data_IF_076516714765
#
_entry.id   IF_076516714765
#
_cell.length_a   1.000
_cell.length_b   1.000
_cell.length_c   1.000
_cell.angle_alpha   90.00
_cell.angle_beta   90.00
_cell.angle_gamma   90.00
#
_symmetry.space_group_name_H-M   'P 1'
#
loop_
_entity.id
_entity.type
_entity.pdbx_description
1 polymer ?
#
# COMPACT_ATOMS: atom_id res chain seq x y z
N UNK A 1 21.34 -36.98 3.62
CA UNK A 1 20.40 -36.35 4.43
C UNK A 1 19.23 -35.41 5.07
N UNK A 2 19.08 -34.82 4.56
CA UNK A 2 19.37 -32.97 4.58
C UNK A 2 17.70 -33.27 5.79
N UNK A 3 18.11 -32.23 7.04
CA UNK A 3 16.71 -31.99 8.14
C UNK A 3 16.19 -31.70 7.42
N UNK A 4 14.50 -32.08 7.41
CA UNK A 4 13.41 -31.38 7.17
C UNK A 4 13.47 -30.80 8.02
N UNK A 5 13.40 -29.33 7.95
CA UNK A 5 13.19 -28.26 8.65
C UNK A 5 11.33 -28.37 8.77
N UNK A 6 11.06 -28.46 9.85
CA UNK A 6 9.61 -28.60 11.00
C UNK A 6 9.22 -27.45 10.33
N UNK A 7 8.56 -26.84 9.42
CA UNK A 7 7.88 -25.86 9.50
C UNK A 7 6.68 -25.36 10.19
N UNK A 8 7.41 -24.92 11.32
CA UNK A 8 6.19 -24.27 12.21
C UNK A 8 5.05 -23.66 11.30
N UNK A 9 3.99 -23.91 12.08
CA UNK A 9 2.82 -23.11 11.65
C UNK A 9 3.13 -21.86 12.06
N UNK A 10 3.34 -21.00 11.87
CA UNK A 10 3.04 -19.16 11.77
C UNK A 10 1.63 -18.60 13.05
N UNK A 11 2.10 -18.31 13.90
CA UNK A 11 1.21 -17.90 15.19
C UNK A 11 0.37 -16.70 14.33
N UNK A 12 -1.38 -17.36 14.38
CA UNK A 12 -1.87 -15.72 13.73
C UNK A 12 -1.96 -14.50 14.76
N UNK A 13 -1.90 -14.67 16.09
CA UNK A 13 -2.35 -13.44 16.51
C UNK A 13 -0.68 -12.51 16.30
N UNK A 14 0.07 -13.73 16.43
CA UNK A 14 1.33 -12.89 16.19
C UNK A 14 1.42 -11.66 14.90
N UNK A 15 1.03 -12.93 13.39
CA UNK A 15 1.38 -11.72 12.17
C UNK A 15 0.32 -10.71 12.07
N UNK A 16 -1.24 -11.15 13.04
CA UNK A 16 -2.10 -9.65 12.71
C UNK A 16 -1.48 -8.92 13.77
N UNK A 17 -0.82 -9.07 14.74
CA UNK A 17 0.08 -7.96 15.43
C UNK A 17 1.26 -7.20 14.68
N UNK A 18 1.91 -7.89 13.92
CA UNK A 18 2.89 -7.29 12.91
C UNK A 18 1.72 -6.28 11.98
N UNK A 19 0.87 -6.72 10.93
CA UNK A 19 0.06 -6.40 10.12
C UNK A 19 -0.53 -5.03 10.35
N UNK A 20 -1.20 -4.99 11.59
CA UNK A 20 -1.50 -3.56 12.41
C UNK A 20 -0.14 -2.81 12.97
N UNK A 21 0.86 -3.04 13.35
CA UNK A 21 1.51 -2.16 13.76
C UNK A 21 2.29 -1.55 12.01
N UNK A 22 2.10 -2.31 11.72
CA UNK A 22 2.65 -1.75 9.98
C UNK A 22 1.97 -1.14 9.20
N UNK A 23 0.69 -0.61 9.91
CA UNK A 23 -0.32 -0.45 9.16
C UNK A 23 -0.53 0.86 10.22
N UNK A 24 -0.62 1.00 11.14
CA UNK A 24 -0.15 2.52 11.75
C UNK A 24 0.90 3.18 11.62
N UNK A 25 2.04 2.30 12.08
CA UNK A 25 3.48 2.62 12.02
C UNK A 25 4.12 2.58 11.14
N UNK A 26 3.61 2.48 9.66
CA UNK A 26 4.76 2.94 8.37
C UNK A 26 3.67 3.41 7.69
N UNK A 27 3.56 4.71 7.75
CA UNK A 27 2.55 5.21 6.35
C UNK A 27 2.78 4.54 5.14
N UNK A 28 1.81 4.52 4.66
CA UNK A 28 2.61 4.54 2.90
C UNK A 28 2.58 5.75 2.35
N UNK A 29 3.70 5.93 1.45
CA UNK A 29 4.44 7.19 1.44
C UNK A 29 5.35 7.31 0.12
N UNK A 30 4.02 7.24 -1.36
CA UNK A 30 5.09 7.63 -2.70
C UNK A 30 6.08 8.51 -3.07
N UNK A 31 6.25 9.44 -2.08
CA UNK A 31 7.11 10.77 -1.75
C UNK A 31 8.19 10.21 -1.39
N UNK A 32 8.52 9.29 -0.51
CA UNK A 32 9.61 8.67 0.43
C UNK A 32 11.02 8.29 -0.80
N UNK A 33 10.29 7.35 -1.90
CA UNK A 33 11.82 7.13 -2.34
C UNK A 33 11.96 7.70 -3.62
N UNK A 34 11.20 8.95 -3.59
CA UNK A 34 12.20 10.14 -4.38
C UNK A 34 13.29 10.91 -3.26
N UNK A 35 12.50 11.73 -2.20
CA UNK A 35 14.08 11.95 -1.65
C UNK A 35 14.82 11.16 -1.43
N UNK A 36 15.01 9.40 -0.92
CA UNK A 36 15.96 8.63 -1.28
C UNK A 36 16.91 8.40 -2.61
N UNK A 37 16.27 8.42 -3.47
CA UNK A 37 16.88 8.04 -4.71
C UNK A 37 17.27 8.74 -5.80
N UNK A 38 16.61 9.86 -5.69
CA UNK A 38 17.05 11.77 -6.63
C UNK A 38 16.71 12.72 -5.74
N UNK A 39 16.93 12.85 -4.65
CA UNK A 39 16.80 14.23 -3.29
C UNK A 39 18.32 13.65 -2.29
N UNK A 40 18.10 13.86 -1.21
CA UNK A 40 19.04 13.75 -0.25
C UNK A 40 19.78 12.32 -0.07
N UNK A 41 19.02 10.97 -0.53
CA UNK A 41 19.86 10.40 0.02
C UNK A 41 18.93 9.68 1.00
N UNK A 42 18.27 10.17 1.67
CA UNK A 42 17.11 9.84 2.71
C UNK A 42 15.91 10.42 3.13
N UNK A 43 14.51 9.86 3.61
CA UNK A 43 13.82 9.91 4.22
C UNK A 43 13.67 9.91 5.56
N UNK A 44 12.94 10.84 6.45
CA UNK A 44 11.93 10.22 7.81
C UNK A 44 11.58 9.29 8.32
N UNK A 45 12.41 8.76 9.04
CA UNK A 45 10.82 7.32 9.20
C UNK A 45 9.75 7.44 9.51
N UNK A 46 9.24 8.31 10.14
CA UNK A 46 7.96 8.57 10.13
C UNK A 46 6.99 9.35 9.22
N UNK A 47 7.75 9.65 8.21
CA UNK A 47 6.74 9.29 6.80
C UNK A 47 6.65 8.50 6.22
N UNK A 48 6.88 6.95 6.60
CA UNK A 48 7.15 5.53 6.35
C UNK A 48 7.47 5.61 4.77
N UNK A 49 7.04 4.84 3.72
CA UNK A 49 7.61 4.36 2.77
C UNK A 49 6.92 3.92 1.45
N UNK A 50 7.13 3.88 0.62
CA UNK A 50 6.52 2.66 -0.64
C UNK A 50 6.08 1.02 -0.35
N UNK A 51 4.80 1.52 -1.38
CA UNK A 51 4.14 -0.26 -1.18
C UNK A 51 4.91 -1.39 -0.98
N UNK A 52 6.15 -1.58 -1.77
CA UNK A 52 6.87 -2.71 -1.82
C UNK A 52 7.55 -2.87 -0.16
N UNK A 53 8.18 -1.44 -0.15
CA UNK A 53 9.14 -1.59 1.32
C UNK A 53 8.37 -1.88 2.57
N UNK A 54 7.08 -1.14 2.80
CA UNK A 54 6.01 -1.69 3.35
C UNK A 54 5.64 -3.16 3.57
N UNK A 55 5.73 -4.18 2.46
CA UNK A 55 5.55 -5.39 2.62
C UNK A 55 6.95 -6.33 3.04
N UNK A 56 8.21 -5.77 3.17
CA UNK A 56 9.47 -5.80 3.54
C UNK A 56 9.64 -5.70 4.66
N UNK A 57 9.19 -4.37 5.44
CA UNK A 57 9.30 -4.27 6.86
C UNK A 57 8.19 -5.31 7.68
N UNK A 58 7.02 -5.36 6.95
CA UNK A 58 6.00 -6.67 7.42
C UNK A 58 6.75 -8.02 7.62
N UNK A 59 7.70 -8.26 6.91
CA UNK A 59 8.85 -9.73 6.19
C UNK A 59 9.77 -9.47 7.42
N UNK A 60 10.70 -8.71 7.72
CA UNK A 60 11.26 -7.76 8.46
C UNK A 60 11.00 -8.35 10.16
N UNK A 61 9.87 -7.48 10.35
CA UNK A 61 9.24 -7.99 11.32
C UNK A 61 8.89 -9.24 12.23
N UNK A 62 8.30 -10.43 11.13
CA UNK A 62 7.91 -11.72 11.27
C UNK A 62 9.38 -12.49 11.58
N UNK A 63 10.19 -11.84 10.31
CA UNK A 63 11.38 -13.12 10.97
C UNK A 63 12.44 -12.94 11.98
N UNK A 64 11.91 -11.55 12.49
CA UNK A 64 12.75 -11.26 14.06
C UNK A 64 12.11 -11.79 15.29
N UNK A 65 11.19 -11.93 14.64
CA UNK A 65 10.34 -12.44 15.79
C UNK A 65 10.13 -13.94 15.51
N UNK A 66 10.36 -14.72 14.79
CA UNK A 66 9.37 -15.91 14.33
C UNK A 66 11.23 -16.57 14.33
N UNK A 67 11.51 -16.01 13.53
CA UNK A 67 13.14 -16.97 12.77
C UNK A 67 12.30 -17.08 11.56
N UNK A 68 11.31 -16.91 10.77
CA UNK A 68 10.77 -17.91 9.37
C UNK A 68 10.78 -16.19 8.40
N UNK A 69 11.37 -16.68 7.38
CA UNK A 69 11.84 -15.67 6.77
C UNK A 69 10.84 -15.57 5.67
N UNK A 70 10.12 -14.21 4.77
CA UNK A 70 8.73 -14.63 4.09
C UNK A 70 9.87 -14.65 2.74
N UNK A 71 8.72 -15.22 1.67
CA UNK A 71 9.08 -15.24 0.20
C UNK A 71 8.49 -14.33 -0.47
N UNK A 72 9.10 -12.96 -1.59
CA UNK A 72 8.73 -12.23 -1.59
C UNK A 72 8.28 -12.80 -3.40
N UNK A 73 6.54 -12.19 -3.94
CA UNK A 73 6.23 -12.03 -4.55
C UNK A 73 6.06 -11.38 -5.35
N UNK A 74 6.05 -10.99 -6.73
CA UNK A 74 5.68 -9.88 -7.51
C UNK A 74 5.15 -9.73 -8.65
N UNK A 75 3.51 -9.21 -8.90
CA UNK A 75 2.70 -8.92 -9.47
C UNK A 75 2.64 -7.58 -10.36
N UNK A 76 3.35 -7.35 -11.74
CA UNK A 76 3.55 -6.14 -11.94
C UNK A 76 4.75 -5.40 -11.02
N UNK A 77 4.06 -3.98 -10.61
CA UNK A 77 5.22 -3.02 -9.43
C UNK A 77 4.74 -3.49 -8.20
N UNK A 78 4.04 -4.76 -7.66
CA UNK A 78 3.50 -4.73 -6.40
C UNK A 78 4.00 -5.70 -5.94
N UNK A 79 3.97 -6.22 -4.77
CA UNK A 79 5.21 -7.16 -3.87
C UNK A 79 4.02 -7.46 -1.95
N UNK A 80 3.83 -8.73 -2.15
CA UNK A 80 3.67 -9.35 -1.21
C UNK A 80 3.98 -10.22 -0.86
N UNK A 81 3.85 -10.64 0.71
CA UNK A 81 5.36 -11.29 1.38
C UNK A 81 4.23 -13.09 1.83
N UNK A 82 4.89 -13.67 1.57
CA UNK A 82 4.24 -15.01 1.54
C UNK A 82 4.92 -16.34 2.76
N UNK A 83 4.00 -17.11 3.16
CA UNK A 83 4.46 -17.60 4.28
C UNK A 83 3.76 -19.02 3.82
N UNK A 84 4.45 -20.20 3.46
CA UNK A 84 4.23 -21.60 2.62
C UNK A 84 4.63 -22.62 3.95
N UNK A 85 3.77 -22.95 4.76
CA UNK A 85 3.58 -24.10 5.43
C UNK A 85 3.84 -25.49 4.75
N UNK A 86 2.96 -25.45 4.03
CA UNK A 86 3.06 -27.09 2.82
C UNK A 86 1.59 -27.26 2.73
N UNK A 87 1.18 -26.75 3.63
CA UNK A 87 -0.48 -27.00 4.08
C UNK A 87 -1.18 -25.58 3.41
N UNK A 88 -1.12 -24.37 4.64
CA UNK A 88 -1.72 -23.32 4.12
C UNK A 88 -0.20 -22.25 3.46
N UNK A 89 -1.12 -21.32 2.32
CA UNK A 89 -0.06 -20.22 2.08
C UNK A 89 -0.67 -19.08 2.87
N UNK A 90 0.15 -18.51 3.51
CA UNK A 90 -0.72 -17.22 3.99
C UNK A 90 0.32 -15.94 3.54
N UNK A 91 -0.77 -14.75 3.31
CA UNK A 91 -0.26 -13.67 2.85
C UNK A 91 -0.36 -12.47 3.83
N UNK A 92 0.81 -11.77 3.62
CA UNK A 92 0.93 -10.25 4.28
C UNK A 92 1.04 -9.34 3.22
N UNK A 93 0.12 -8.55 2.95
CA UNK A 93 0.22 -7.53 2.15
C UNK A 93 -0.14 -6.08 2.63
N UNK A 94 0.44 -5.08 3.47
CA UNK A 94 -0.22 -3.96 4.35
C UNK A 94 -0.17 -2.91 3.17
N UNK A 95 0.20 -3.22 1.97
CA UNK A 95 -0.04 -1.86 0.84
C UNK A 95 -1.75 -2.16 0.71
N UNK A 96 -2.14 -3.30 0.65
CA UNK A 96 -3.23 -3.86 -0.04
C UNK A 96 -4.27 -3.54 1.06
N UNK A 97 -4.14 -3.22 2.90
CA UNK A 97 -4.84 -2.56 3.85
C UNK A 97 -5.68 -3.30 4.63
N UNK A 98 -5.55 -4.82 4.04
CA UNK A 98 -5.90 -5.92 4.53
C UNK A 98 -6.16 -5.90 6.14
N UNK A 99 -6.51 -6.48 7.47
CA UNK A 99 -6.80 -6.53 8.60
C UNK A 99 -6.57 -7.79 9.73
N UNK A 100 -6.45 -8.87 8.73
CA UNK A 100 -5.81 -9.47 9.08
C UNK A 100 -5.05 -10.73 8.00
N UNK A 101 -4.31 -11.23 8.30
CA UNK A 101 -3.35 -12.12 7.50
C UNK A 101 -4.13 -13.22 6.70
N UNK A 102 -4.13 -13.02 5.31
CA UNK A 102 -5.23 -14.05 4.35
C UNK A 102 -4.14 -15.41 4.91
N UNK A 103 -4.89 -16.54 4.99
CA UNK A 103 -4.95 -18.16 5.15
C UNK A 103 -5.40 -18.69 4.00
N UNK A 104 -4.59 -19.36 3.14
CA UNK A 104 -5.16 -20.55 1.84
C UNK A 104 -4.89 -21.51 2.20
N UNK A 105 -5.50 -22.58 2.71
CA UNK A 105 -5.42 -24.10 3.19
C UNK A 105 -5.60 -24.38 1.83
N UNK A 106 -4.67 -25.73 1.60
CA UNK A 106 -4.70 -26.33 0.59
C UNK A 106 -6.26 -27.33 0.92
N UNK A 107 -6.29 -27.64 1.70
CA UNK A 107 -7.83 -28.64 2.19
C UNK A 107 -9.33 -27.58 1.55
N UNK A 108 -9.02 -26.68 1.87
CA UNK A 108 -10.07 -25.40 1.07
C UNK A 108 -10.35 -25.28 -0.25
N UNK A 109 -9.53 -26.02 -0.93
CA UNK A 109 -9.70 -25.88 -2.43
C UNK A 109 -11.29 -26.77 -3.02
N UNK A 110 -11.85 -25.47 -3.49
CA UNK A 110 -12.85 -25.96 -4.64
C UNK A 110 -12.86 -25.70 -6.28
N UNK A 111 -12.58 -27.04 -6.77
CA UNK A 111 -12.55 -26.86 -8.55
C UNK A 111 -10.71 -26.39 -8.48
N UNK A 112 -10.06 -26.61 -7.47
CA UNK A 112 -8.81 -26.26 -7.35
C UNK A 112 -8.40 -24.96 -7.40
N UNK A 113 -9.54 -24.39 -6.92
CA UNK A 113 -9.02 -23.29 -6.40
C UNK A 113 -9.09 -22.47 -4.74
N UNK A 114 -8.39 -22.40 -4.05
CA UNK A 114 -8.39 -21.78 -2.70
C UNK A 114 -9.18 -20.05 -2.65
N UNK A 115 -10.16 -19.88 -2.04
CA UNK A 115 -10.79 -18.66 -2.29
C UNK A 115 -11.02 -18.39 -0.43
N UNK A 116 -10.37 -16.70 -0.34
CA UNK A 116 -10.36 -16.01 1.03
C UNK A 116 -10.35 -14.74 1.10
N UNK A 117 -11.16 -14.03 2.19
CA UNK A 117 -11.21 -12.82 1.83
C UNK A 117 -10.63 -11.93 3.52
N UNK A 118 -10.44 -10.85 3.80
CA UNK A 118 -10.23 -10.38 4.46
C UNK A 118 -10.87 -8.75 4.69
N UNK A 119 -11.48 -7.98 5.49
CA UNK A 119 -11.73 -6.59 5.51
C UNK A 119 -10.37 -6.67 5.34
N UNK A 120 -11.05 -4.58 4.65
CA UNK A 120 -9.80 -3.38 4.89
C UNK A 120 -9.66 -2.45 5.22
N UNK A 121 -8.90 -1.75 4.96
CA UNK A 121 -9.40 0.02 5.34
C UNK A 121 -9.85 0.24 4.37
N UNK A 122 -10.20 1.50 3.74
CA UNK A 122 -10.64 2.21 4.69
C UNK A 122 -11.80 1.42 5.21
N UNK A 123 -12.49 1.56 6.38
CA UNK A 123 -13.47 1.13 7.17
C UNK A 123 -15.07 2.31 6.81
N UNK A 124 -15.20 2.21 6.11
CA UNK A 124 -16.41 2.75 5.24
C UNK A 124 -17.94 2.39 6.11
N UNK A 125 -18.88 3.11 5.96
CA UNK A 125 -20.44 3.08 6.53
C UNK A 125 -21.27 3.83 5.24
N UNK A 126 -22.15 2.52 5.12
CA UNK A 126 -23.37 2.74 4.28
C UNK A 126 -24.09 3.52 4.78
N UNK A 127 -25.07 4.22 3.46
CA UNK A 127 -26.01 5.27 3.63
C UNK A 127 -26.74 4.93 5.18
N UNK A 128 -27.30 3.74 6.24
CA UNK A 128 -27.77 3.45 6.92
C UNK A 128 -26.79 3.73 7.83
N UNK A 129 -25.65 3.96 8.05
CA UNK A 129 -24.63 3.95 9.10
C UNK A 129 -23.81 2.68 9.62
N UNK A 130 -24.48 1.55 8.80
CA UNK A 130 -23.62 0.23 9.11
C UNK A 130 -22.58 -0.02 8.69
N UNK A 131 -21.74 -0.70 8.99
CA UNK A 131 -20.29 -1.28 8.64
C UNK A 131 -20.36 -1.61 7.54
N UNK A 132 -19.27 -1.02 6.39
CA UNK A 132 -19.13 -1.46 5.01
C UNK A 132 -17.69 -1.23 4.98
N UNK A 133 -16.99 -2.32 5.36
CA UNK A 133 -15.16 -1.90 4.83
C UNK A 133 -14.78 -2.30 3.44
N UNK A 134 -13.86 -1.59 3.41
CA UNK A 134 -13.38 -2.46 2.17
C UNK A 134 -12.48 -3.90 2.10
N UNK A 135 -12.68 -4.54 1.32
CA UNK A 135 -12.39 -6.13 0.86
C UNK A 135 -10.99 -6.34 0.78
N UNK A 136 -10.15 -7.48 1.13
CA UNK A 136 -8.82 -7.96 0.16
C UNK A 136 -9.42 -9.43 0.07
N UNK A 137 -9.59 -9.91 -1.64
CA UNK A 137 -10.04 -11.05 -1.52
C UNK A 137 -8.74 -11.74 -2.08
N UNK A 138 -8.64 -12.83 -1.81
CA UNK A 138 -7.53 -13.69 -2.66
C UNK A 138 -7.59 -15.24 -3.00
N UNK A 139 -7.61 -15.52 -4.13
CA UNK A 139 -7.75 -16.70 -4.64
C UNK A 139 -6.13 -17.33 -4.96
N UNK A 140 -6.05 -18.74 -4.89
CA UNK A 140 -4.78 -19.31 -4.88
C UNK A 140 -5.02 -20.77 -5.71
N UNK A 141 -4.44 -21.12 -6.37
CA UNK A 141 -4.19 -21.73 -7.67
C UNK A 141 -2.92 -23.25 -7.10
N UNK A 142 -3.58 -24.16 -5.76
CA UNK A 142 -1.75 -24.65 -5.27
C UNK A 142 -1.13 -25.65 -6.37
N UNK A 143 -1.90 -25.65 -7.42
CA UNK A 143 -1.28 -26.68 -8.35
C UNK A 143 -0.28 -26.02 -9.23
N UNK A 144 -0.44 -24.94 -9.59
CA UNK A 144 0.11 -23.94 -10.59
C UNK A 144 1.06 -22.93 -9.37
N UNK A 145 0.66 -22.72 -8.12
CA UNK A 145 1.16 -21.92 -7.42
C UNK A 145 0.60 -20.62 -7.88
N UNK A 146 -0.49 -19.91 -8.67
CA UNK A 146 -0.88 -18.78 -8.66
C UNK A 146 -1.94 -17.99 -7.99
N UNK A 147 -1.64 -17.12 -7.57
CA UNK A 147 -2.06 -16.04 -6.43
C UNK A 147 -2.61 -14.87 -6.69
N UNK A 148 -4.02 -14.28 -6.93
CA UNK A 148 -5.00 -13.76 -7.50
C UNK A 148 -4.79 -12.73 -6.01
N UNK A 149 -4.46 -11.52 -6.27
CA UNK A 149 -5.17 -10.61 -5.36
C UNK A 149 -6.25 -9.37 -5.96
N UNK A 150 -6.99 -8.91 -4.86
CA UNK A 150 -8.24 -8.04 -5.57
C UNK A 150 -8.58 -7.55 -4.29
N UNK A 151 -7.87 -6.02 -4.20
CA UNK A 151 -8.81 -5.32 -3.35
C UNK A 151 -9.69 -4.57 -3.73
N UNK A 152 -10.31 -4.23 -3.31
CA UNK A 152 -12.22 -3.69 -3.08
C UNK A 152 -12.11 -2.87 -2.27
N UNK A 153 -12.73 -1.68 -2.60
CA UNK A 153 -13.08 -0.54 -1.96
C UNK A 153 -14.88 -0.18 -1.76
N UNK A 154 -15.04 0.11 -0.86
CA UNK A 154 -17.01 -0.10 -0.80
C UNK A 154 -17.21 1.58 -0.60
N UNK A 155 -17.60 1.89 -2.17
CA UNK A 155 -17.97 3.44 -2.64
C UNK A 155 -19.57 3.97 -2.09
N UNK A 156 -19.28 4.79 -1.07
CA UNK A 156 -20.42 4.93 -0.15
C UNK A 156 -21.88 5.60 -1.58
N UNK A 157 -21.06 5.95 -2.52
CA UNK A 157 -21.86 6.80 -3.54
C UNK A 157 -22.96 5.53 -4.41
N UNK A 158 -21.91 4.59 -4.83
CA UNK A 158 -22.62 3.15 -5.70
C UNK A 158 -23.20 2.38 -5.12
N UNK A 159 -23.14 2.60 -3.44
CA UNK A 159 -23.68 1.31 -2.32
C UNK A 159 -23.18 0.00 -2.50
N UNK A 160 -21.93 -0.19 -3.22
CA UNK A 160 -21.64 -1.77 -3.56
C UNK A 160 -19.54 -1.61 -3.53
N UNK A 161 -19.17 -2.92 -3.01
CA UNK A 161 -17.47 -3.16 -3.40
C UNK A 161 -17.28 -2.47 -5.33
N UNK A 162 -16.68 -1.83 -5.12
CA UNK A 162 -15.81 -1.67 -6.37
C UNK A 162 -13.99 -2.25 -6.08
N UNK A 163 -13.96 -2.74 -7.67
CA UNK A 163 -12.50 -3.01 -8.07
C UNK A 163 -11.64 -1.76 -7.70
N UNK A 164 -10.60 -1.98 -7.09
CA UNK A 164 -9.58 -0.74 -7.13
C UNK A 164 -8.44 -0.77 -7.38
N UNK A 165 -7.76 -2.37 -7.06
CA UNK A 165 -6.23 -2.76 -7.57
C UNK A 165 -6.54 -4.35 -7.39
N UNK A 166 -5.85 -4.59 -8.75
CA UNK A 166 -5.74 -6.49 -8.52
C UNK A 166 -4.39 -6.83 -8.93
N UNK A 167 -3.46 -7.72 -8.51
CA UNK A 167 -2.47 -8.26 -8.71
C UNK A 167 -2.43 -9.91 -8.94
N UNK A 168 -1.92 -10.39 -9.56
CA UNK A 168 -1.17 -11.31 -10.23
C UNK A 168 -0.08 -12.12 -9.81
N UNK A 169 0.03 -12.63 -8.92
CA UNK A 169 1.11 -13.42 -8.78
C UNK A 169 2.01 -14.55 -9.19
N UNK A 170 2.98 -14.42 -9.85
CA UNK A 170 3.60 -15.90 -10.65
C UNK A 170 4.51 -16.91 -9.65
N UNK A 171 4.55 -18.34 -9.57
CA UNK A 171 5.64 -18.70 -9.07
C UNK A 171 7.33 -18.24 -9.75
N UNK A 172 7.25 -18.11 -11.04
CA UNK A 172 8.32 -17.55 -11.18
C UNK A 172 8.45 -16.10 -10.96
N UNK A 173 7.52 -15.16 -10.57
CA UNK A 173 7.88 -13.83 -10.58
C UNK A 173 7.90 -13.64 -8.77
N UNK A 174 9.73 -13.75 -8.40
CA UNK A 174 9.85 -13.41 -7.26
C UNK A 174 10.93 -12.41 -6.43
N UNK A 175 10.82 -11.65 -5.52
CA UNK A 175 12.40 -10.78 -5.10
C UNK A 175 13.55 -11.80 -4.81
N UNK A 176 14.48 -11.85 -5.38
CA UNK A 176 15.86 -12.94 -5.33
C UNK A 176 16.68 -12.29 -4.69
N UNK A 177 16.72 -11.03 -4.15
CA UNK A 177 17.77 -9.88 -4.03
C UNK A 177 17.32 -8.72 -3.25
N UNK A 178 17.67 -8.98 -1.75
CA UNK A 178 17.45 -7.46 -0.89
C UNK A 178 18.17 -6.96 -0.56
N UNK A 179 18.59 -5.65 -0.47
CA UNK A 179 18.04 -4.71 -0.84
C UNK A 179 17.83 -4.79 -2.06
N UNK A 180 16.58 -4.15 -2.95
CA UNK A 180 16.17 -4.01 -4.68
C UNK A 180 17.23 -3.06 -4.71
N UNK A 181 18.45 -3.47 -6.04
CA UNK A 181 19.07 -2.65 -6.86
C UNK A 181 18.28 -0.84 -7.11
N UNK A 182 19.17 0.06 -6.83
CA UNK A 182 18.94 1.36 -6.91
C UNK A 182 18.54 2.00 -8.12
N UNK A 183 19.44 1.57 -9.27
CA UNK A 183 19.02 1.72 -10.70
C UNK A 183 17.54 0.94 -10.98
N UNK A 184 17.35 -0.08 -10.12
CA UNK A 184 16.08 -1.02 -10.88
C UNK A 184 14.91 0.12 -10.24
N UNK A 185 15.02 0.75 -8.97
CA UNK A 185 14.14 1.57 -8.11
C UNK A 185 13.97 2.56 -8.96
N UNK A 186 15.19 3.38 -9.26
CA UNK A 186 14.95 4.37 -10.21
C UNK A 186 14.04 4.26 -11.08
N UNK A 187 14.46 3.24 -12.23
CA UNK A 187 13.81 3.15 -12.97
C UNK A 187 11.89 3.35 -13.09
N UNK A 188 11.69 2.28 -12.17
CA UNK A 188 10.05 1.76 -11.51
C UNK A 188 9.65 3.08 -10.74
N UNK A 189 10.16 4.10 -10.30
CA UNK A 189 9.71 5.49 -9.67
C UNK A 189 8.84 5.95 -11.28
N UNK A 190 10.11 6.59 -11.98
CA UNK A 190 9.44 7.02 -12.86
C UNK A 190 8.75 6.28 -13.91
N UNK A 191 7.77 5.38 -13.86
CA UNK A 191 7.03 4.56 -14.58
C UNK A 191 5.71 5.58 -15.17
N UNK A 192 4.93 5.39 -15.76
CA UNK A 192 3.97 6.06 -16.39
C UNK A 192 2.52 6.15 -15.25
N UNK A 193 2.65 4.80 -14.94
CA UNK A 193 1.24 4.93 -13.67
C UNK A 193 1.73 5.48 -12.54
N UNK A 194 2.94 6.35 -12.39
CA UNK A 194 2.84 7.04 -10.81
C UNK A 194 2.05 8.53 -11.77
N UNK A 195 1.08 8.76 -11.49
CA UNK A 195 0.29 10.21 -11.40
C UNK A 195 -0.01 10.71 -10.35
N UNK A 196 0.54 10.49 -9.36
CA UNK A 196 0.21 11.17 -8.23
C UNK A 196 1.38 11.14 -7.50
N UNK A 197 1.76 12.13 -6.39
CA UNK A 197 2.55 11.79 -5.11
C UNK A 197 1.40 11.97 -4.04
N UNK A 198 1.66 10.94 -2.78
CA UNK A 198 0.52 10.84 -1.46
C UNK A 198 1.33 10.13 -0.28
N UNK A 199 0.90 10.87 0.68
CA UNK A 199 1.16 10.21 1.85
C UNK A 199 -0.29 9.61 2.77
N UNK A 200 -0.45 8.49 2.86
CA UNK A 200 -1.56 7.74 2.90
C UNK A 200 -0.79 6.82 4.60
N UNK A 201 -2.41 7.39 5.65
CA UNK A 201 -1.90 6.45 6.94
C UNK A 201 -3.36 6.39 7.67
N UNK A 202 -3.33 5.24 8.66
CA UNK A 202 -4.30 4.78 9.59
C UNK A 202 -4.49 5.65 10.47
N UNK A 203 -5.28 6.27 10.92
CA UNK A 203 -5.05 7.38 12.20
C UNK A 203 -5.07 6.23 13.58
N UNK A 204 -3.42 6.26 14.11
CA UNK A 204 -3.85 5.73 15.58
C UNK A 204 -5.55 5.77 16.71
N UNK A 205 -5.81 7.18 16.78
CA UNK A 205 -6.53 7.14 17.40
C UNK A 205 -8.00 6.42 17.50
N UNK A 206 -8.33 6.12 15.61
CA UNK A 206 -9.69 6.08 15.55
C UNK A 206 -9.72 5.29 14.42
N UNK A 207 -8.97 4.63 13.71
CA UNK A 207 -8.45 3.72 12.30
C UNK A 207 -9.44 4.47 11.24
N UNK A 208 -9.75 5.44 11.52
CA UNK A 208 -9.66 5.93 10.44
C UNK A 208 -8.49 6.41 9.53
N UNK A 209 -8.56 5.52 7.94
CA UNK A 209 -7.57 5.93 6.91
C UNK A 209 -7.55 7.49 6.58
N UNK A 210 -6.65 8.32 6.09
CA UNK A 210 -6.92 9.67 5.55
C UNK A 210 -5.22 9.54 4.70
N UNK A 211 -5.64 10.19 3.87
CA UNK A 211 -4.76 10.65 2.78
C UNK A 211 -4.78 12.34 1.96
N UNK A 212 -3.17 12.70 1.88
CA UNK A 212 -3.29 13.58 1.48
C UNK A 212 -2.23 13.44 0.05
N UNK A 213 -2.21 13.75 -1.11
CA UNK A 213 -2.33 13.61 -2.48
C UNK A 213 -2.30 14.76 -3.68
N UNK A 214 -1.11 14.93 -3.87
CA UNK A 214 -0.49 15.53 -5.04
C UNK A 214 -0.76 14.68 -6.78
N UNK A 215 -2.22 15.18 -7.31
CA UNK A 215 -1.93 14.75 -8.75
C UNK A 215 -1.30 15.60 -10.05
N UNK A 216 -0.78 14.59 -10.80
CA UNK A 216 0.09 15.33 -11.90
C UNK A 216 -0.56 15.46 -13.06
N UNK A 217 -1.89 14.63 -14.07
CA UNK A 217 -2.80 15.03 -14.45
C UNK A 217 -3.11 16.57 -14.82
N UNK A 218 -3.22 16.62 -15.53
CA UNK A 218 -3.19 18.50 -16.55
C UNK A 218 -2.33 19.31 -16.18
N UNK A 219 -1.59 18.98 -15.75
CA UNK A 219 -0.64 20.47 -14.97
C UNK A 219 0.63 19.98 -15.91
N UNK A 220 1.59 21.06 -16.27
CA UNK A 220 2.66 21.18 -17.18
C UNK A 220 4.08 20.54 -16.64
N UNK A 221 5.28 20.35 -16.88
CA UNK A 221 6.46 19.77 -16.58
C UNK A 221 6.55 21.56 -15.72
N UNK A 222 7.75 22.02 -15.34
CA UNK A 222 7.84 22.97 -14.20
C UNK A 222 6.55 23.43 -13.08
N UNK A 223 5.33 22.70 -12.73
CA UNK A 223 4.69 23.43 -12.30
C UNK A 223 3.62 22.07 -11.52
N UNK A 224 4.23 20.61 -11.17
CA UNK A 224 3.93 19.57 -10.58
C UNK A 224 3.84 19.97 -9.10
N UNK A 225 5.16 20.70 -8.58
CA UNK A 225 5.39 20.81 -6.98
C UNK A 225 4.53 22.20 -6.69
N UNK A 226 3.31 22.17 -6.57
CA UNK A 226 2.52 23.44 -6.12
C UNK A 226 1.14 22.77 -5.47
N UNK A 227 0.75 24.18 -4.00
CA UNK A 227 0.47 23.86 -2.96
C UNK A 227 -0.89 23.62 -3.24
N UNK A 228 -1.09 24.71 -4.19
CA UNK A 228 -2.95 24.76 -4.93
C UNK A 228 -3.38 23.44 -5.47
N UNK A 229 -2.82 22.73 -5.96
CA UNK A 229 -2.84 21.14 -6.38
C UNK A 229 -3.11 20.06 -5.08
N UNK A 230 -2.89 20.18 -4.25
CA UNK A 230 -3.10 19.35 -3.05
C UNK A 230 -4.25 18.87 -3.13
N UNK A 231 -5.08 17.63 -2.54
CA UNK A 231 -6.17 17.40 -2.42
C UNK A 231 -5.91 16.35 -1.06
N UNK A 232 -7.24 15.96 -0.27
CA UNK A 232 -7.11 15.31 1.09
C UNK A 232 -8.33 14.60 0.61
N UNK A 233 -7.86 13.12 1.44
CA UNK A 233 -9.14 11.72 1.30
C UNK A 233 -9.40 11.53 2.74
N UNK A 234 -10.56 11.75 3.06
CA UNK A 234 -11.10 11.44 4.45
C UNK A 234 -11.33 9.62 4.35
N UNK A 235 -11.80 8.90 5.32
CA UNK A 235 -11.71 7.55 4.93
C UNK A 235 -13.27 7.09 4.04
N UNK A 236 -14.43 7.71 4.18
CA UNK A 236 -15.29 7.74 3.57
C UNK A 236 -15.06 8.27 2.02
N UNK A 237 -13.75 8.40 1.60
CA UNK A 237 -13.15 8.61 0.39
C UNK A 237 -13.54 10.19 -0.55
N UNK A 238 -14.24 11.14 0.53
CA UNK A 238 -14.61 12.17 -0.01
C UNK A 238 -13.46 13.04 -0.41
N UNK A 239 -13.25 13.50 -1.17
CA UNK A 239 -11.93 14.62 -1.76
C UNK A 239 -12.38 16.13 -1.34
N UNK A 240 -11.57 16.32 -0.09
CA UNK A 240 -11.51 18.00 -0.13
C UNK A 240 -10.20 18.31 -1.23
N UNK A 241 -10.40 19.95 -0.82
CA UNK A 241 -8.77 20.92 -2.09
C UNK A 241 -8.30 21.65 -1.11
N UNK A 242 -7.02 22.05 -1.54
CA UNK A 242 -6.55 23.28 -1.11
C UNK A 242 -7.09 23.75 -0.68
N UNK A 243 -6.84 25.12 0.87
CA UNK A 243 -7.34 26.13 1.39
C UNK A 243 -9.04 25.39 1.71
N UNK A 244 -9.49 24.36 1.69
CA UNK A 244 -10.76 24.30 2.58
C UNK A 244 -10.83 23.90 3.94
N UNK A 245 -11.58 24.41 4.62
CA UNK A 245 -11.38 23.80 5.99
C UNK A 245 -11.30 22.29 6.58
N UNK A 246 -12.43 22.00 5.09
CA UNK A 246 -12.05 20.07 4.91
C UNK A 246 -10.55 19.56 5.10
N UNK A 247 -10.18 19.97 3.65
CA UNK A 247 -8.45 20.02 3.52
C UNK A 247 -7.42 19.97 4.87
N UNK A 248 -7.84 21.23 5.69
CA UNK A 248 -7.14 21.68 6.50
C UNK A 248 -7.35 20.16 7.86
N UNK A 249 -8.49 19.67 8.02
CA UNK A 249 -8.58 19.13 8.96
C UNK A 249 -8.07 17.49 8.73
N UNK A 250 -8.10 16.98 7.75
CA UNK A 250 -7.44 16.24 6.80
C UNK A 250 -5.72 16.03 6.82
N UNK A 251 -5.28 16.96 6.47
CA UNK A 251 -4.05 17.26 6.41
C UNK A 251 -3.34 17.05 8.35
N UNK A 252 -3.85 18.14 8.60
CA UNK A 252 -3.79 18.04 10.06
C UNK A 252 -3.70 16.69 10.62
N UNK A 253 -4.91 15.38 10.55
CA UNK A 253 -5.01 14.47 10.72
C UNK A 253 -3.83 13.78 10.33
N UNK A 254 -3.55 13.54 9.13
CA UNK A 254 -2.27 13.23 8.40
C UNK A 254 -0.63 13.15 9.19
N UNK A 255 -0.70 15.04 9.55
CA UNK A 255 -0.14 15.20 10.59
C UNK A 255 0.60 14.61 11.70
N UNK A 256 -0.89 14.22 12.10
CA UNK A 256 -0.88 13.74 13.92
C UNK A 256 -0.56 12.20 13.98
N UNK A 257 -0.75 11.72 12.35
CA UNK A 257 -0.55 10.40 12.67
C UNK A 257 0.61 10.06 11.90
N UNK A 258 1.68 11.36 11.00
CA UNK A 258 2.83 11.28 10.96
C UNK A 258 3.84 11.83 12.53
N UNK A 259 3.37 12.04 13.36
CA UNK A 259 4.29 12.62 14.38
C UNK A 259 5.10 14.17 13.94
N UNK A 260 4.26 14.91 12.99
CA UNK A 260 5.10 15.97 12.65
C UNK A 260 3.80 17.24 11.75
N UNK A 261 4.28 18.28 11.55
CA UNK A 261 3.64 19.35 11.17
C UNK A 261 3.00 18.88 10.01
N UNK A 262 1.52 20.08 10.08
CA UNK A 262 0.99 20.17 8.34
C UNK A 262 1.75 20.34 7.56
N UNK A 263 2.54 21.60 7.67
CA UNK A 263 3.33 22.29 7.13
C UNK A 263 4.56 20.91 6.10
N UNK A 264 5.34 20.32 7.17
CA UNK A 264 6.19 19.35 6.97
C UNK A 264 5.92 18.28 5.79
N UNK A 265 4.43 17.73 6.01
CA UNK A 265 3.87 17.43 4.88
C UNK A 265 3.74 17.69 3.63
N UNK A 266 3.15 18.85 3.78
CA UNK A 266 3.22 19.81 2.11
C UNK A 266 4.25 19.65 2.15
N UNK A 267 5.31 20.21 2.39
CA UNK A 267 7.08 20.70 1.85
C UNK A 267 7.22 19.43 1.74
N UNK A 268 7.15 17.75 2.28
CA UNK A 268 7.82 16.93 1.63
C UNK A 268 7.14 16.30 0.49
N UNK A 269 5.94 16.72 -0.10
CA UNK A 269 5.30 16.18 -0.90
C UNK A 269 5.70 17.27 -2.23
N UNK A 270 6.02 18.48 -2.08
CA UNK A 270 6.34 18.87 -2.94
C UNK A 270 7.42 19.18 -3.47
N UNK A 271 8.88 18.34 -2.13
CA UNK A 271 10.10 18.70 -2.63
C UNK A 271 10.35 17.05 -3.45
N UNK A 272 9.01 16.23 -2.77
CA UNK A 272 9.43 14.86 -3.86
C UNK A 272 9.13 15.19 -5.60
N UNK A 273 7.49 15.57 -5.70
CA UNK A 273 7.71 16.00 -7.02
C UNK A 273 8.24 17.19 -7.90
N UNK A 274 9.22 17.96 -7.38
CA UNK A 274 9.88 19.00 -7.43
C UNK A 274 11.47 17.84 -8.21
N UNK A 275 11.59 16.86 -7.47
CA UNK A 275 12.36 15.70 -7.79
C UNK A 275 11.92 14.86 -9.05
N UNK A 276 10.11 14.27 -9.10
CA UNK A 276 9.90 13.74 -10.36
C UNK A 276 10.06 14.54 -11.49
N UNK A 277 10.10 15.97 -11.51
CA UNK A 277 9.40 16.52 -12.71
C UNK A 277 11.29 17.04 -13.10
N UNK A 278 11.83 16.89 -12.21
CA UNK A 278 13.15 17.14 -12.96
C UNK A 278 13.36 15.40 -13.13
N UNK A 279 13.85 14.41 -13.23
CA UNK A 279 13.98 12.98 -13.17
C UNK A 279 12.95 12.37 -14.60
N UNK A 280 11.72 13.28 -14.47
CA UNK A 280 10.43 12.14 -15.71
C UNK A 280 11.18 12.55 -16.91
N UNK A 281 10.62 12.01 -18.02
CA UNK A 281 11.14 11.81 -19.93
C UNK A 281 10.56 13.01 -20.02
N UNK A 282 10.65 13.37 -20.67
CA UNK A 282 9.86 15.28 -21.76
C UNK A 282 8.75 14.60 -22.25
N UNK A 283 8.46 13.30 -22.89
CA UNK A 283 7.00 13.03 -23.42
C UNK A 283 6.47 11.83 -23.08
N UNK A 284 6.81 11.53 -20.84
CA UNK A 284 5.62 10.97 -20.01
C UNK A 284 4.33 11.59 -19.97
N UNK A 285 3.52 10.21 -20.61
CA UNK A 285 2.00 10.72 -20.82
C UNK A 285 1.71 10.53 -19.62
N UNK A 286 1.23 11.02 -18.79
CA UNK A 286 0.61 10.63 -17.00
C UNK A 286 -0.64 10.51 -17.27
N UNK A 287 -1.16 8.90 -17.01
CA UNK A 287 -2.65 8.57 -17.11
C UNK A 287 -3.39 9.42 -15.67
N UNK A 288 -4.81 9.91 -16.22
CA UNK A 288 -5.86 10.45 -15.18
C UNK A 288 -5.50 9.75 -13.61
N UNK A 289 -5.34 10.57 -12.84
CA UNK A 289 -5.35 10.42 -11.11
C UNK A 289 -7.00 10.36 -11.38
N UNK A 290 -8.21 9.17 -10.38
CA UNK A 290 -9.30 9.22 -10.34
C UNK A 290 -9.50 9.75 -9.12
N UNK A 291 -10.21 11.25 -8.92
CA UNK A 291 -10.45 11.86 -7.88
C UNK A 291 -12.23 11.37 -7.32
N UNK A 292 -12.68 10.06 -8.05
CA UNK A 292 -14.00 9.58 -8.12
C UNK A 292 -14.07 8.72 -6.09
N UNK A 293 -14.99 9.34 -5.61
CA UNK A 293 -15.67 8.43 -4.43
C UNK A 293 -15.83 7.08 -4.79
N UNK A 294 -14.23 5.80 -5.00
CA UNK A 294 -14.19 4.66 -5.57
C UNK A 294 -13.89 4.16 -3.94
#
# INVERSE_FOLDING_TARGET
MAASASRSRLDQDLLAGVLTDVLSQVPYNSAAQYHIHYGTGSSPERFGTACAWQTFDAGERVARLTGVTARYRVGGRHVCALYDDGETLTVLDPYLLHRAPLRLSRSAAVDGVVRTESEAYPLRRAADGSPAPSVLRAFWRPADGVLRLQYLRYSPRLGELVMHRAYTMRPEDTVTELPVPAPLVRELLLHPEQNNLSVRAVHPGDDGLTEVALPFPGRPRGALAREEALVARDDQGRVSRWGSPAFGRELERVAEALTTSPQEVVDHLLRAAALYDAAAPVGLVVPDYSLEDA
#
